data_IF_587653661568
#
_entry.id   IF_587653661568
#
_cell.length_a   1.000
_cell.length_b   1.000
_cell.length_c   1.000
_cell.angle_alpha   90.00
_cell.angle_beta   90.00
_cell.angle_gamma   90.00
#
_symmetry.space_group_name_H-M   'P 1'
#
loop_
_entity.id
_entity.type
_entity.pdbx_description
1 polymer ?
#
# COMPACT_ATOMS: atom_id res chain seq x y z
N UNK A 1 -5.14 19.96 -6.80
CA UNK A 1 -4.62 20.03 -7.93
C UNK A 1 -5.48 19.04 -8.31
N UNK A 2 -5.57 19.05 -9.88
CA UNK A 2 -6.09 17.41 -10.78
C UNK A 2 -5.17 16.58 -10.63
N UNK A 3 -5.54 15.20 -10.77
CA UNK A 3 -4.68 14.05 -10.65
C UNK A 3 -3.87 14.13 -11.89
N UNK A 4 -4.32 14.31 -13.12
CA UNK A 4 -3.26 14.35 -14.46
C UNK A 4 -2.63 14.93 -13.99
N UNK A 5 -2.77 16.29 -13.85
CA UNK A 5 -1.37 17.45 -13.47
C UNK A 5 -0.91 17.02 -12.51
N UNK A 6 -0.70 16.41 -11.79
CA UNK A 6 0.11 15.94 -10.80
C UNK A 6 0.88 14.68 -11.20
N UNK A 7 -0.28 13.58 -12.51
CA UNK A 7 0.91 12.84 -12.73
C UNK A 7 1.80 13.28 -13.77
N UNK A 8 1.57 14.40 -14.41
CA UNK A 8 2.62 15.14 -15.69
C UNK A 8 3.74 15.13 -14.83
N UNK A 9 3.30 16.21 -13.60
CA UNK A 9 4.68 16.27 -12.68
C UNK A 9 5.76 15.37 -12.39
N UNK A 10 5.39 13.65 -12.19
CA UNK A 10 6.17 13.17 -11.50
C UNK A 10 7.09 12.93 -11.86
N UNK A 11 8.75 12.76 -11.38
CA UNK A 11 9.80 12.25 -12.11
C UNK A 11 10.47 10.81 -11.68
N UNK A 12 11.28 10.34 -11.93
CA UNK A 12 11.94 8.96 -11.42
C UNK A 12 12.63 9.36 -10.25
N UNK A 13 13.28 10.30 -10.17
CA UNK A 13 13.44 11.18 -8.66
C UNK A 13 12.07 11.09 -7.47
N UNK A 14 12.03 10.76 -6.14
CA UNK A 14 10.95 10.73 -5.41
C UNK A 14 10.60 12.40 -4.99
N UNK A 15 9.83 12.80 -4.77
CA UNK A 15 9.48 13.56 -4.69
C UNK A 15 8.47 13.76 -3.31
N UNK A 16 8.43 14.66 -2.53
CA UNK A 16 7.42 15.06 -1.69
C UNK A 16 5.84 15.76 -1.95
N UNK A 17 4.76 15.32 -1.64
CA UNK A 17 3.96 15.92 -2.14
C UNK A 17 2.90 16.12 -0.75
N UNK A 18 2.29 17.24 -0.66
CA UNK A 18 1.79 17.95 0.42
C UNK A 18 0.52 17.59 1.16
N UNK A 19 0.26 16.05 0.20
CA UNK A 19 -0.93 15.39 0.31
C UNK A 19 -0.92 13.74 0.72
N UNK A 20 0.67 13.48 0.33
CA UNK A 20 1.28 11.90 0.83
C UNK A 20 2.22 11.65 1.82
N UNK A 21 2.56 11.01 2.39
CA UNK A 21 3.47 11.07 3.80
C UNK A 21 4.77 10.23 3.03
N UNK A 22 4.73 9.51 1.83
CA UNK A 22 5.34 8.98 0.74
C UNK A 22 6.19 9.86 0.26
N UNK A 23 7.21 10.06 -0.50
CA UNK A 23 7.56 10.33 -1.63
C UNK A 23 7.12 9.77 -2.59
N UNK A 24 6.89 10.33 -3.97
CA UNK A 24 6.29 9.74 -4.98
C UNK A 24 7.59 10.09 -6.09
N UNK A 25 7.64 8.80 -7.17
CA UNK A 25 8.25 9.28 -8.25
C UNK A 25 7.07 8.20 -9.21
N UNK A 26 7.60 8.90 -10.77
CA UNK A 26 7.27 7.64 -11.54
C UNK A 26 7.73 6.29 -11.34
N UNK A 27 9.65 5.85 -10.91
CA UNK A 27 10.53 4.77 -10.81
C UNK A 27 8.82 3.76 -9.68
N UNK A 28 8.46 4.33 -8.73
CA UNK A 28 7.87 3.69 -7.60
C UNK A 28 6.15 3.43 -8.04
N UNK A 29 5.71 4.17 -8.97
CA UNK A 29 4.74 4.13 -9.62
C UNK A 29 4.37 2.50 -10.12
N UNK A 30 5.77 2.73 -10.99
CA UNK A 30 5.46 1.22 -11.90
C UNK A 30 6.39 0.08 -11.25
N UNK A 31 7.22 0.50 -10.65
CA UNK A 31 7.56 -1.03 -9.34
C UNK A 31 6.09 -1.11 -8.36
N UNK A 32 5.13 -0.69 -7.88
CA UNK A 32 4.45 -1.21 -7.61
C UNK A 32 3.24 -1.84 -8.27
N UNK A 33 2.95 -1.12 -9.11
CA UNK A 33 2.20 -1.42 -10.49
C UNK A 33 2.37 -3.14 -10.70
N UNK A 34 4.17 -3.11 -10.62
CA UNK A 34 4.43 -4.74 -11.34
C UNK A 34 4.76 -5.76 -10.51
N UNK A 35 4.10 -5.34 -8.98
CA UNK A 35 3.74 -6.12 -8.20
C UNK A 35 2.61 -6.53 -7.80
N UNK A 36 1.47 -5.63 -7.97
CA UNK A 36 0.13 -5.83 -7.49
C UNK A 36 -0.36 -6.55 -8.48
N UNK A 37 -1.54 -7.69 -8.07
CA UNK A 37 -2.66 -8.29 -8.41
C UNK A 37 -3.19 -7.33 -9.63
N UNK A 38 -2.85 -7.25 -10.98
CA UNK A 38 -4.08 -7.24 -11.87
C UNK A 38 -5.81 -8.28 -11.75
N UNK A 39 -6.50 -7.25 -12.57
CA UNK A 39 -7.90 -7.75 -12.70
C UNK A 39 -7.51 -9.71 -12.89
N UNK A 40 -8.89 -10.20 -12.45
CA UNK A 40 -9.74 -9.68 -11.88
C UNK A 40 -9.25 -9.47 -10.02
N UNK A 41 -8.02 -9.98 -9.72
CA UNK A 41 -8.05 -9.92 -8.72
C UNK A 41 -7.46 -8.14 -7.74
N UNK A 42 -7.33 -7.78 -7.12
CA UNK A 42 -7.01 -6.22 -6.34
C UNK A 42 -6.39 -6.16 -4.86
N UNK A 43 -5.35 -5.34 -5.13
CA UNK A 43 -4.86 -4.47 -3.76
C UNK A 43 -6.02 -3.87 -2.91
N UNK A 44 -5.73 -4.30 -1.82
CA UNK A 44 -6.11 -3.50 -0.62
C UNK A 44 -5.13 -2.71 -0.07
N UNK A 45 -5.33 -1.06 -0.02
CA UNK A 45 -4.67 0.05 0.77
C UNK A 45 -5.12 0.35 2.03
N UNK A 46 -4.18 0.05 3.24
CA UNK A 46 -4.70 0.26 4.51
C UNK A 46 -4.27 1.49 5.22
N UNK A 47 -5.03 2.39 5.30
CA UNK A 47 -4.47 3.97 5.62
C UNK A 47 -3.88 4.75 4.31
N UNK A 48 -4.88 4.98 3.41
CA UNK A 48 -4.71 5.08 2.09
C UNK A 48 -4.74 6.92 2.50
N UNK A 49 -5.06 7.72 3.73
CA UNK A 49 -5.52 9.03 3.59
C UNK A 49 -6.01 9.57 2.61
N UNK A 50 -5.12 10.44 1.97
CA UNK A 50 -5.85 11.61 0.96
C UNK A 50 -6.37 10.45 -0.61
N UNK A 51 -5.45 9.21 -0.68
CA UNK A 51 -5.80 8.75 -1.87
C UNK A 51 -5.05 8.83 -2.97
N UNK A 52 -3.86 9.84 -2.47
CA UNK A 52 -3.02 10.28 -4.09
C UNK A 52 -2.12 9.09 -4.35
N UNK A 53 -1.46 7.94 -3.67
CA UNK A 53 -0.33 7.11 -4.40
C UNK A 53 -1.33 6.24 -5.10
N UNK A 54 -2.55 5.42 -4.53
CA UNK A 54 -3.58 4.86 -5.58
C UNK A 54 -4.11 5.39 -6.64
N UNK A 55 -4.22 6.36 -6.41
CA UNK A 55 -5.08 6.91 -7.84
C UNK A 55 -4.03 6.92 -8.69
N UNK A 56 -2.77 7.59 -8.46
CA UNK A 56 -1.57 7.75 -9.35
C UNK A 56 -0.85 6.32 -9.67
N UNK A 57 -1.44 5.56 -9.02
CA UNK A 57 -1.22 3.80 -9.61
C UNK A 57 -2.51 3.56 -10.87
N UNK A 58 -3.83 3.68 -10.08
CA UNK A 58 -4.79 3.38 -11.16
C UNK A 58 -4.78 4.57 -12.26
N UNK A 59 -4.37 5.82 -12.77
CA UNK A 59 -4.05 6.32 -13.39
C UNK A 59 -3.22 6.19 -14.69
N UNK A 60 -1.93 5.25 -14.24
CA UNK A 60 -0.90 5.53 -15.01
C UNK A 60 -0.91 3.09 -15.19
N UNK A 61 -1.54 2.90 -14.62
CA UNK A 61 -1.88 1.55 -14.48
C UNK A 61 -3.15 0.83 -14.28
N UNK A 62 -4.11 1.14 -15.05
CA UNK A 62 -5.60 0.82 -15.01
C UNK A 62 -6.13 -0.38 -14.89
N UNK A 63 -5.01 -1.23 -15.18
CA UNK A 63 -5.30 -3.25 -15.30
C UNK A 63 -4.88 -3.31 -13.66
N UNK A 64 -4.63 -2.93 -12.50
CA UNK A 64 -3.97 -2.74 -11.35
C UNK A 64 -5.15 -2.02 -10.52
N UNK A 65 -6.07 -2.89 -10.08
CA UNK A 65 -6.80 -2.35 -9.21
C UNK A 65 -6.53 -1.95 -7.74
N UNK A 66 -6.61 -1.19 -7.04
CA UNK A 66 -6.28 -0.81 -5.68
C UNK A 66 -7.60 0.08 -5.16
N UNK A 67 -7.82 -0.45 -3.74
CA UNK A 67 -8.96 -0.75 -3.01
C UNK A 67 -8.25 0.79 -2.06
N UNK A 68 -8.57 1.83 -1.87
CA UNK A 68 -8.45 2.77 -1.00
C UNK A 68 -8.68 2.29 0.91
N UNK A 69 -8.50 1.97 1.94
CA UNK A 69 -8.94 1.83 3.29
C UNK A 69 -9.12 3.35 4.19
N UNK A 70 -9.85 4.09 4.74
CA UNK A 70 -9.53 5.18 5.85
C UNK A 70 -10.67 4.97 6.71
N UNK A 71 -9.89 5.89 8.04
CA UNK A 71 -11.13 6.09 8.96
C UNK A 71 -12.03 7.29 8.67
N UNK A 72 -11.72 8.18 7.78
CA UNK A 72 -12.65 9.33 7.51
C UNK A 72 -12.24 9.53 5.98
N UNK A 73 -14.17 9.28 5.44
CA UNK A 73 -14.23 9.47 3.52
C UNK A 73 -13.91 11.01 3.16
N UNK A 74 -13.50 12.15 4.53
CA UNK A 74 -13.13 13.36 3.90
C UNK A 74 -11.95 13.90 4.11
N UNK A 75 -11.33 12.72 4.13
CA UNK A 75 -9.53 13.04 4.16
C UNK A 75 -9.44 12.82 2.70
N UNK A 76 -10.15 11.69 1.94
CA UNK A 76 -9.84 11.26 -0.10
C UNK A 76 -10.34 12.41 -0.34
N UNK A 77 -9.56 12.64 -1.45
CA UNK A 77 -9.14 13.50 -2.54
C UNK A 77 -9.10 13.16 -3.89
N UNK A 78 -8.45 11.79 -4.18
CA UNK A 78 -7.86 11.43 -5.31
C UNK A 78 -8.82 10.41 -5.62
N UNK A 79 -9.11 8.77 -4.96
CA UNK A 79 -9.86 8.17 -5.71
C UNK A 79 -11.24 8.00 -5.58
N UNK A 80 -12.00 7.32 -6.57
CA UNK A 80 -13.31 7.69 -6.55
C UNK A 80 -13.69 6.88 -5.39
N UNK A 81 -15.49 7.25 -5.44
CA UNK A 81 -15.97 6.57 -4.19
C UNK A 81 -16.12 4.96 -4.08
N UNK A 82 -16.27 4.84 -5.28
CA UNK A 82 -16.42 3.29 -5.53
C UNK A 82 -15.22 2.39 -5.05
N UNK A 83 -13.90 3.48 -5.06
CA UNK A 83 -12.76 2.37 -5.07
C UNK A 83 -12.36 2.79 -3.36
N UNK A 84 -13.12 3.14 -2.52
CA UNK A 84 -12.57 3.76 -1.37
C UNK A 84 -14.00 3.24 0.01
N UNK A 85 -13.45 2.43 0.98
CA UNK A 85 -13.71 2.05 1.72
C UNK A 85 -13.73 2.85 2.75
N UNK A 86 -14.93 2.75 4.22
CA UNK A 86 -14.04 3.36 5.32
C UNK A 86 -14.81 2.65 6.55
N UNK A 87 -13.71 2.30 7.40
CA UNK A 87 -13.83 1.82 8.49
C UNK A 87 -14.02 2.54 10.05
N UNK A 88 -14.38 2.03 11.33
CA UNK A 88 -15.11 2.92 12.26
C UNK A 88 -13.69 3.71 13.21
N UNK A 89 -12.26 3.00 12.50
CA UNK A 89 -10.73 3.54 13.96
C UNK A 89 -10.06 3.11 13.19
N UNK A 90 -9.19 3.83 13.29
CA UNK A 90 -7.14 3.35 13.35
C UNK A 90 -7.18 1.84 12.93
N UNK A 91 -7.87 0.74 13.55
CA UNK A 91 -7.80 -0.48 14.59
C UNK A 91 -8.95 -1.34 13.80
N UNK A 92 -9.44 -0.94 12.79
CA UNK A 92 -10.57 -1.28 12.33
C UNK A 92 -10.09 -2.69 11.47
N UNK A 93 -10.16 -3.47 10.77
CA UNK A 93 -9.91 -4.32 10.01
C UNK A 93 -11.15 -4.19 8.74
N UNK A 94 -10.93 -4.18 7.89
CA UNK A 94 -12.00 -4.04 6.83
C UNK A 94 -12.41 -5.61 5.88
N UNK A 95 -13.58 -6.08 5.83
CA UNK A 95 -14.19 -7.29 5.28
C UNK A 95 -13.95 -7.69 3.89
N UNK A 96 -13.30 -6.53 2.67
CA UNK A 96 -12.80 -6.93 1.72
C UNK A 96 -11.16 -7.58 1.72
N UNK A 97 -10.94 -7.12 2.85
CA UNK A 97 -9.53 -7.66 2.70
C UNK A 97 -9.03 -9.55 2.80
N UNK A 98 -9.98 -9.93 2.90
CA UNK A 98 -9.91 -11.60 2.84
C UNK A 98 -9.83 -11.97 1.62
N UNK A 99 -10.44 -11.15 0.72
CA UNK A 99 -10.39 -11.22 -0.40
C UNK A 99 -9.22 -10.73 -1.58
N UNK A 100 -8.82 -10.14 -1.00
CA UNK A 100 -7.76 -8.82 -1.67
C UNK A 100 -6.70 -10.09 -2.15
N UNK A 101 -6.22 -9.97 -3.38
CA UNK A 101 -5.03 -10.32 -4.06
C UNK A 101 -3.69 -9.53 -2.74
N UNK A 102 -3.82 -8.73 -2.71
CA UNK A 102 -2.32 -8.05 -1.93
C UNK A 102 -3.37 -7.01 -1.37
N UNK A 103 -2.27 -6.77 0.22
CA UNK A 103 -2.22 -5.59 0.90
C UNK A 103 -1.05 -4.97 1.12
N UNK A 104 -1.53 -3.63 1.31
CA UNK A 104 -0.36 -2.38 0.76
C UNK A 104 -0.45 -1.47 2.18
N UNK A 105 0.32 -1.56 2.71
CA UNK A 105 0.35 -0.51 4.16
C UNK A 105 1.63 0.49 4.04
N UNK A 106 1.05 1.89 3.56
CA UNK A 106 1.91 3.02 3.90
C UNK A 106 1.55 3.63 4.77
N UNK A 107 2.79 3.84 5.72
CA UNK A 107 3.33 4.52 6.49
C UNK A 107 2.20 4.19 7.85
N UNK A 108 2.04 3.19 8.13
CA UNK A 108 1.00 2.64 9.15
C UNK A 108 1.43 2.58 10.19
N UNK A 109 0.23 3.49 11.45
CA UNK A 109 0.73 3.82 12.28
C UNK A 109 1.31 3.34 13.71
N UNK A 110 1.02 1.80 13.33
CA UNK A 110 1.44 0.77 14.34
C UNK A 110 1.38 -0.26 14.11
N UNK A 111 2.57 -1.53 14.49
CA UNK A 111 2.63 -2.92 13.91
C UNK A 111 1.49 -3.85 13.80
N UNK A 112 1.14 -3.18 15.26
CA UNK A 112 -0.75 -4.04 16.27
C UNK A 112 -1.11 -4.04 15.09
N UNK A 113 -1.64 -3.21 14.31
CA UNK A 113 -2.43 -2.86 13.15
C UNK A 113 -2.18 -4.36 12.19
N UNK A 114 -1.36 -4.18 11.82
CA UNK A 114 -0.56 -5.55 10.63
C UNK A 114 -0.83 -6.60 10.91
N UNK A 115 -0.43 -6.43 12.83
CA UNK A 115 -0.31 -8.25 13.25
C UNK A 115 -1.89 -8.57 13.43
N UNK A 116 -3.09 -7.98 13.18
CA UNK A 116 -4.36 -7.80 13.28
C UNK A 116 -4.83 -8.45 12.31
N UNK A 117 -4.43 -7.90 11.28
CA UNK A 117 -4.59 -7.93 9.66
C UNK A 117 -4.47 -9.38 9.10
N UNK A 118 -2.99 -9.93 9.63
CA UNK A 118 -2.30 -10.97 9.49
C UNK A 118 -3.03 -11.93 10.39
N UNK A 119 -3.60 -11.84 11.22
CA UNK A 119 -3.43 -12.88 12.18
C UNK A 119 -5.07 -13.07 12.04
N UNK A 120 -5.61 -12.19 11.27
CA UNK A 120 -7.47 -12.56 11.11
C UNK A 120 -7.99 -12.80 9.54
N UNK A 121 -6.91 -12.36 8.46
CA UNK A 121 -7.27 -12.61 7.33
C UNK A 121 -5.85 -13.41 6.57
N UNK A 122 -5.03 -13.23 7.19
CA UNK A 122 -3.41 -13.96 6.72
C UNK A 122 -3.96 -15.78 5.85
N UNK A 123 -4.54 -15.87 6.06
CA UNK A 123 -5.06 -17.42 5.81
C UNK A 123 -5.86 -17.29 4.56
N UNK A 124 -5.93 -16.53 4.33
CA UNK A 124 -7.22 -16.35 2.97
C UNK A 124 -6.57 -15.96 1.70
N UNK A 125 -7.34 -15.40 0.37
CA UNK A 125 -6.98 -14.94 -0.81
C UNK A 125 -5.60 -14.13 -0.80
N UNK A 126 -4.90 -13.24 0.29
CA UNK A 126 -3.61 -12.23 0.05
C UNK A 126 -2.78 -13.34 0.25
N UNK A 127 -2.04 -13.15 -1.13
CA UNK A 127 -0.51 -13.62 -1.68
C UNK A 127 0.51 -12.92 -1.32
N UNK A 128 0.55 -11.55 -1.38
CA UNK A 128 1.45 -10.73 -1.00
C UNK A 128 1.06 -9.31 0.10
N UNK A 129 2.06 -9.02 0.68
CA UNK A 129 2.25 -7.71 1.72
C UNK A 129 2.69 -6.89 1.52
N UNK A 130 2.94 -5.77 0.74
CA UNK A 130 3.64 -4.37 0.83
C UNK A 130 3.45 -3.07 1.99
N UNK A 131 4.86 -3.55 2.22
CA UNK A 131 4.99 -2.51 3.56
C UNK A 131 6.00 -1.03 2.78
N UNK A 132 5.74 -0.05 2.91
CA UNK A 132 6.43 1.25 2.69
C UNK A 132 6.14 2.41 3.97
N UNK A 133 7.41 2.82 4.41
CA UNK A 133 7.58 3.54 5.51
C UNK A 133 8.90 3.82 6.30
N UNK A 134 9.23 4.65 6.66
CA UNK A 134 10.38 5.01 7.14
C UNK A 134 11.55 3.82 7.45
N UNK A 135 12.73 3.82 7.07
CA UNK A 135 13.90 2.42 7.32
C UNK A 135 13.59 2.26 8.83
N UNK A 136 13.61 3.28 9.59
CA UNK A 136 14.13 3.38 11.38
C UNK A 136 12.64 2.76 11.35
N UNK A 137 11.64 2.98 11.38
CA UNK A 137 10.35 1.87 11.78
C UNK A 137 10.54 0.51 10.96
N UNK A 138 10.99 -0.03 10.40
CA UNK A 138 11.29 -1.27 10.11
C UNK A 138 11.44 -2.42 10.75
N UNK A 139 12.60 -2.24 12.09
CA UNK A 139 12.78 -3.28 12.73
C UNK A 139 11.18 -2.99 13.67
N UNK A 140 10.50 -2.06 14.17
CA UNK A 140 9.10 -2.68 14.75
C UNK A 140 8.26 -3.35 13.86
N UNK A 141 8.35 -3.56 12.71
CA UNK A 141 7.40 -3.94 11.93
C UNK A 141 7.69 -5.53 11.03
N UNK A 142 8.85 -5.70 11.33
CA UNK A 142 9.52 -6.95 10.84
C UNK A 142 9.01 -8.22 11.49
N UNK A 143 8.78 -8.40 12.82
CA UNK A 143 8.76 -9.50 13.40
C UNK A 143 6.76 -9.61 12.80
N UNK A 144 6.47 -9.05 12.90
CA UNK A 144 4.98 -9.22 12.54
C UNK A 144 4.35 -10.44 11.33
N UNK A 145 5.95 -10.20 10.12
CA UNK A 145 5.86 -11.13 9.50
C UNK A 145 7.05 -12.11 9.25
N UNK A 146 7.71 -12.10 9.61
CA UNK A 146 8.45 -13.05 10.02
C UNK A 146 7.97 -14.71 10.79
N UNK A 147 7.12 -14.17 11.77
CA UNK A 147 6.19 -14.84 12.33
C UNK A 147 4.82 -15.44 11.93
N UNK A 148 4.89 -15.08 10.34
CA UNK A 148 3.94 -15.18 9.84
C UNK A 148 3.91 -16.07 8.69
N UNK A 149 2.39 -16.53 7.79
CA UNK A 149 2.13 -17.27 6.23
C UNK A 149 3.68 -16.48 5.46
N UNK A 150 3.39 -14.91 5.45
CA UNK A 150 4.64 -14.50 4.71
C UNK A 150 6.02 -14.41 4.99
N UNK A 151 6.33 -15.50 5.17
CA UNK A 151 7.87 -15.35 5.48
C UNK A 151 9.13 -15.01 4.39
N UNK A 152 8.81 -15.28 2.86
CA UNK A 152 9.36 -14.69 2.18
C UNK A 152 9.70 -13.04 1.54
N UNK A 153 10.60 -12.43 2.69
CA UNK A 153 10.79 -11.23 2.37
C UNK A 153 11.60 -11.05 1.72
N UNK A 154 11.18 -9.68 0.35
CA UNK A 154 12.34 -9.10 -0.37
C UNK A 154 12.58 -7.40 0.29
N UNK A 155 13.30 -7.20 0.43
CA UNK A 155 13.72 -5.48 0.10
C UNK A 155 14.26 -5.16 -0.93
N UNK A 156 13.81 -4.71 -1.85
CA UNK A 156 14.00 -4.37 -3.15
C UNK A 156 14.72 -2.53 -3.19
N UNK A 157 15.82 -2.62 -3.54
CA UNK A 157 16.83 -1.29 -3.99
C UNK A 157 16.09 -0.53 -4.62
N UNK A 158 16.52 0.80 -4.87
CA UNK A 158 16.33 1.97 -5.99
C UNK A 158 14.97 1.87 -6.63
N UNK A 159 14.00 2.07 -5.56
CA UNK A 159 12.26 1.37 -5.91
C UNK A 159 11.47 2.88 -5.92
N UNK A 160 12.60 3.94 -6.37
CA UNK A 160 12.00 5.96 -6.23
C UNK A 160 11.64 5.79 -5.30
N UNK A 161 12.53 5.57 -4.04
CA UNK A 161 11.72 6.08 -2.63
C UNK A 161 13.08 7.11 -2.15
N UNK A 162 12.36 7.96 -1.37
CA UNK A 162 13.37 8.89 -0.66
C UNK A 162 14.22 7.77 0.24
N UNK A 163 15.32 8.23 0.54
CA UNK A 163 16.28 7.79 1.07
C UNK A 163 16.18 7.12 2.49
N UNK A 164 15.35 8.04 3.31
CA UNK A 164 15.15 7.38 4.39
C UNK A 164 13.74 6.09 4.60
N UNK A 165 13.15 6.15 3.35
CA UNK A 165 12.07 5.38 2.76
C UNK A 165 12.73 4.33 2.50
N UNK A 166 11.72 3.14 3.02
CA UNK A 166 11.48 1.89 1.96
C UNK A 166 10.61 0.91 1.50
N UNK A 167 10.47 -0.04 0.95
CA UNK A 167 9.67 -1.09 0.43
C UNK A 167 10.01 -2.41 1.28
N UNK A 168 9.36 -3.24 1.83
CA UNK A 168 9.30 -4.21 2.15
C UNK A 168 8.56 -5.34 1.23
N UNK A 169 8.34 -6.22 0.80
CA UNK A 169 7.64 -6.58 0.09
C UNK A 169 7.84 -8.66 0.78
N UNK A 170 6.75 -8.76 1.08
CA UNK A 170 6.50 -10.17 1.98
C UNK A 170 5.42 -11.08 0.96
N UNK A 171 6.10 -12.08 1.00
CA UNK A 171 5.00 -13.55 0.32
C UNK A 171 5.05 -14.71 0.70
N UNK A 172 3.47 -15.49 0.51
CA UNK A 172 3.94 -16.61 0.78
C UNK A 172 4.65 -17.39 0.24
N UNK A 173 5.64 -18.39 0.56
CA UNK A 173 6.50 -19.02 0.23
C UNK A 173 5.64 -20.08 -0.72
N UNK A 174 6.46 -20.05 -1.94
CA UNK A 174 6.04 -21.09 -2.88
C UNK A 174 5.68 -22.56 -2.22
N UNK A 175 4.99 -23.08 -2.40
CA UNK A 175 4.90 -24.83 -1.86
C UNK A 175 5.29 -25.50 -3.08
#
# INVERSE_FOLDING_TARGET
MDLPAISDQLSPVPQAFPDCCLGISTTLIAHLASRLPTHPAYTVSVGCGSGLLEALIAHRHPDVPVKGIEVASSINRYIAEEDMDVVGGTWDLHSSAPQAGAWMFVYPREPKLVAKYIATYGSEAVEAILWLGPRADWADYEPCFRSSPFSDLSLPDEVGLMPFEMLAVMKRPRA
#
